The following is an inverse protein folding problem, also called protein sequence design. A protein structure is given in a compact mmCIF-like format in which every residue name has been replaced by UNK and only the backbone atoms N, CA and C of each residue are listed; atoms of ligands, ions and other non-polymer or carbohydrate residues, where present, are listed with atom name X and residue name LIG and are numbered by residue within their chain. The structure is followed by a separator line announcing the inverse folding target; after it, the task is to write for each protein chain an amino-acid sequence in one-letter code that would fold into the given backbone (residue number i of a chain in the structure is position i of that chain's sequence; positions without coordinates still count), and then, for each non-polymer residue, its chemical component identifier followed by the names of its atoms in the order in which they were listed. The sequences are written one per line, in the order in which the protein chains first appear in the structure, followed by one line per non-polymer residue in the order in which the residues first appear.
data_IF_803982732751
#
_entry.id   IF_803982732751
#
_cell.length_a   1.000
_cell.length_b   1.000
_cell.length_c   1.000
_cell.angle_alpha   90.00
_cell.angle_beta   90.00
_cell.angle_gamma   90.00
#
_symmetry.space_group_name_H-M   'P 1'
#
loop_
_entity.id
_entity.type
_entity.pdbx_description
1 polymer ?
#
# COMPACT_ATOMS: atom_id res chain seq x y z
N UNK A 1 25.00 -14.95 -51.29
CA UNK A 1 25.00 -16.06 -49.97
C UNK A 1 25.57 -15.08 -48.77
N UNK A 2 27.03 -14.47 -49.26
CA UNK A 2 27.28 -13.73 -47.62
C UNK A 2 26.54 -12.76 -47.24
N UNK A 3 25.88 -12.62 -47.82
CA UNK A 3 24.82 -10.81 -47.01
C UNK A 3 23.68 -12.34 -45.94
N UNK A 4 23.18 -12.79 -46.69
CA UNK A 4 22.15 -13.38 -45.68
C UNK A 4 23.19 -14.18 -44.57
N UNK A 5 24.15 -14.52 -44.53
CA UNK A 5 25.03 -14.75 -43.89
C UNK A 5 25.48 -14.29 -42.64
N UNK A 6 25.96 -12.92 -42.89
CA UNK A 6 26.03 -11.56 -42.30
C UNK A 6 24.47 -11.24 -40.90
N UNK A 7 23.29 -11.43 -41.94
CA UNK A 7 22.04 -11.38 -41.09
C UNK A 7 21.85 -11.99 -39.87
N UNK A 8 21.53 -13.05 -40.73
CA UNK A 8 21.70 -14.57 -39.32
C UNK A 8 22.74 -14.43 -38.30
N UNK A 9 23.77 -14.05 -38.40
CA UNK A 9 24.66 -13.47 -37.16
C UNK A 9 24.23 -12.57 -36.66
N UNK A 10 24.05 -11.36 -36.96
CA UNK A 10 23.29 -10.18 -36.81
C UNK A 10 21.75 -10.42 -35.89
N UNK A 11 21.15 -11.34 -36.25
CA UNK A 11 19.99 -11.52 -35.71
C UNK A 11 20.55 -12.93 -34.25
N UNK A 12 21.00 -13.42 -34.34
CA UNK A 12 21.53 -14.30 -32.87
C UNK A 12 22.19 -13.85 -32.34
N UNK A 13 23.10 -12.39 -32.52
CA UNK A 13 23.51 -11.42 -31.10
C UNK A 13 22.26 -11.05 -30.36
N UNK A 14 21.22 -10.48 -31.12
CA UNK A 14 19.94 -10.14 -30.68
C UNK A 14 19.53 -10.92 -29.56
N UNK A 15 19.30 -11.99 -29.54
CA UNK A 15 18.50 -12.74 -28.75
C UNK A 15 19.47 -13.46 -27.80
N UNK A 16 20.45 -13.16 -27.36
CA UNK A 16 21.58 -13.66 -26.09
C UNK A 16 22.10 -12.21 -25.44
N UNK A 17 21.54 -11.01 -25.48
CA UNK A 17 21.73 -9.92 -24.63
C UNK A 17 20.61 -9.79 -23.91
N UNK A 18 20.73 -10.72 -22.68
CA UNK A 18 19.78 -10.33 -21.49
C UNK A 18 20.29 -8.95 -20.68
N UNK A 19 19.92 -8.13 -20.40
CA UNK A 19 20.49 -6.91 -19.55
C UNK A 19 20.34 -7.30 -18.49
N UNK A 20 21.40 -7.21 -17.23
CA UNK A 20 21.60 -7.36 -16.41
C UNK A 20 20.81 -6.07 -15.63
N UNK A 21 19.98 -7.34 -14.68
CA UNK A 21 19.43 -6.28 -13.59
C UNK A 21 20.19 -6.05 -12.53
N UNK A 22 20.27 -4.73 -12.80
CA UNK A 22 21.03 -4.05 -11.34
C UNK A 22 20.21 -3.76 -10.37
N UNK A 23 18.91 -3.62 -10.18
CA UNK A 23 18.19 -3.52 -9.14
C UNK A 23 18.32 -5.12 -7.88
N UNK A 24 19.02 -6.10 -8.25
CA UNK A 24 19.00 -7.09 -7.57
C UNK A 24 20.22 -6.87 -6.37
N UNK A 25 20.94 -5.62 -6.52
CA UNK A 25 22.11 -5.03 -5.46
C UNK A 25 21.96 -4.02 -4.88
N UNK A 26 19.83 -3.46 -4.58
CA UNK A 26 20.04 -2.69 -3.98
C UNK A 26 18.79 -3.28 -2.93
N UNK A 27 19.02 -3.36 -1.80
CA UNK A 27 18.48 -3.48 -0.40
C UNK A 27 17.95 -2.41 -0.24
N UNK A 28 16.35 -2.29 -0.18
CA UNK A 28 15.69 -1.07 0.34
C UNK A 28 15.15 -1.56 2.00
N UNK A 29 15.50 -2.79 2.21
CA UNK A 29 15.59 -2.77 3.87
C UNK A 29 16.96 -1.99 4.78
N UNK A 30 17.90 -1.71 4.26
CA UNK A 30 18.93 -1.26 4.32
C UNK A 30 18.95 0.02 5.40
N UNK A 31 19.29 0.06 6.67
CA UNK A 31 19.43 1.68 7.81
C UNK A 31 17.89 1.10 7.77
N UNK A 32 16.76 0.68 7.77
CA UNK A 32 15.03 0.65 8.65
C UNK A 32 15.73 0.14 9.92
N UNK A 33 16.70 -0.65 10.47
CA UNK A 33 16.75 -1.13 11.88
C UNK A 33 17.00 0.33 12.66
N UNK A 34 16.08 1.28 13.41
CA UNK A 34 16.10 2.63 13.25
C UNK A 34 15.13 2.74 14.12
N UNK A 35 15.01 3.51 15.72
CA UNK A 35 14.22 4.35 16.26
C UNK A 35 14.45 5.42 16.51
N UNK A 36 13.76 6.39 17.36
CA UNK A 36 13.58 7.78 17.14
C UNK A 36 14.84 7.57 18.47
N UNK A 37 15.14 6.98 19.46
CA UNK A 37 15.99 7.16 20.01
C UNK A 37 17.72 6.43 19.50
N UNK A 38 17.74 5.58 18.74
CA UNK A 38 18.80 5.08 18.44
C UNK A 38 19.22 5.76 16.77
N UNK A 39 18.04 6.21 16.27
CA UNK A 39 18.46 7.60 15.09
C UNK A 39 19.60 6.71 13.83
N UNK A 40 19.81 5.22 13.64
CA UNK A 40 20.98 4.77 12.81
C UNK A 40 19.89 4.35 11.58
N UNK A 41 20.52 5.16 10.32
CA UNK A 41 20.17 5.06 9.18
C UNK A 41 18.89 5.87 8.29
N UNK A 42 17.92 5.66 9.44
CA UNK A 42 16.65 6.76 9.13
C UNK A 42 15.94 6.76 7.53
N UNK A 43 15.84 4.98 7.73
CA UNK A 43 14.70 4.84 6.48
C UNK A 43 13.89 4.04 6.74
N UNK A 44 13.10 3.55 5.62
CA UNK A 44 12.38 2.43 5.53
C UNK A 44 12.29 2.00 4.09
N UNK A 45 11.70 1.04 3.94
CA UNK A 45 12.17 0.50 2.30
C UNK A 45 10.51 0.98 1.39
N UNK A 46 11.34 1.92 1.34
CA UNK A 46 10.19 2.99 0.40
C UNK A 46 10.47 2.19 -0.98
N UNK A 47 9.14 1.37 -1.44
CA UNK A 47 8.82 0.53 -2.39
C UNK A 47 8.41 2.06 -3.73
N UNK A 48 8.93 2.33 -4.70
CA UNK A 48 8.56 2.71 -5.61
C UNK A 48 9.20 3.40 -7.31
N UNK A 49 8.83 3.89 -7.80
CA UNK A 49 9.58 3.90 -9.40
C UNK A 49 10.22 5.38 -9.49
N UNK A 50 11.55 5.01 -9.55
CA UNK A 50 12.42 6.66 -10.18
C UNK A 50 11.33 7.64 -9.92
N UNK A 51 11.72 9.25 -9.37
CA UNK A 51 11.06 10.21 -10.04
C UNK A 51 9.37 9.87 -9.58
N UNK A 52 9.22 8.64 -8.75
CA UNK A 52 7.69 8.57 -8.75
C UNK A 52 7.33 9.17 -7.69
N UNK A 53 6.03 9.88 -7.34
CA UNK A 53 5.52 11.13 -6.67
C UNK A 53 4.99 10.32 -5.16
N UNK A 54 4.63 8.95 -5.67
CA UNK A 54 3.95 8.07 -3.94
C UNK A 54 5.29 6.91 -3.89
N UNK A 55 5.25 6.63 -2.61
CA UNK A 55 6.53 5.69 -2.53
C UNK A 55 4.98 4.77 -1.26
N UNK A 56 5.60 3.94 -1.35
CA UNK A 56 4.63 2.49 -0.55
C UNK A 56 5.27 1.94 0.42
N UNK A 57 5.02 1.70 1.98
CA UNK A 57 6.11 0.58 2.55
C UNK A 57 4.78 -0.28 3.28
N UNK A 58 5.63 -1.29 3.85
CA UNK A 58 4.47 -1.92 4.90
C UNK A 58 5.03 -1.26 6.00
N UNK A 59 3.61 -1.05 7.25
CA UNK A 59 3.65 0.22 8.39
C UNK A 59 3.98 -0.81 9.39
N UNK A 60 4.69 -0.88 10.26
CA UNK A 60 5.10 -1.69 11.25
C UNK A 60 5.01 -1.31 12.75
N UNK A 61 5.08 0.42 12.49
CA UNK A 61 5.05 1.08 13.91
C UNK A 61 3.71 2.07 13.26
N UNK A 62 2.99 2.68 14.66
CA UNK A 62 1.59 3.08 15.21
C UNK A 62 1.63 4.51 13.96
N UNK A 63 -0.06 4.88 13.54
CA UNK A 63 -0.39 5.96 12.66
C UNK A 63 0.05 7.26 13.44
N UNK A 64 0.63 7.66 12.73
CA UNK A 64 1.28 8.88 13.03
C UNK A 64 2.71 8.80 13.39
N UNK A 65 3.55 8.06 13.59
CA UNK A 65 4.91 7.22 13.33
C UNK A 65 5.60 7.67 12.35
N UNK A 66 6.94 8.00 12.38
CA UNK A 66 7.82 8.55 11.34
C UNK A 66 8.56 7.69 11.04
N UNK A 67 8.94 6.66 11.98
CA UNK A 67 9.35 5.31 11.74
C UNK A 67 8.04 4.46 11.42
N UNK A 68 8.32 4.45 10.02
CA UNK A 68 7.41 3.95 9.30
C UNK A 68 6.85 2.50 9.67
N UNK A 69 8.25 2.07 9.08
CA UNK A 69 9.05 -0.08 9.34
C UNK A 69 10.03 0.32 10.16
N UNK A 70 10.38 -0.91 11.15
CA UNK A 70 11.22 -0.95 11.71
C UNK A 70 11.69 -2.31 11.29
N UNK A 71 13.09 -2.80 11.27
CA UNK A 71 13.77 -4.32 10.80
C UNK A 71 13.14 -5.24 11.85
N UNK A 72 13.46 -4.65 12.98
CA UNK A 72 13.55 -5.53 14.33
C UNK A 72 11.72 -5.86 14.62
N UNK A 73 10.98 -4.73 14.11
CA UNK A 73 9.26 -5.10 14.69
C UNK A 73 9.14 -6.87 13.60
N UNK A 74 7.93 -7.52 14.24
CA UNK A 74 7.36 -8.62 13.82
C UNK A 74 6.24 -8.38 13.40
N UNK A 75 5.25 -7.46 13.00
CA UNK A 75 3.65 -7.27 13.20
C UNK A 75 4.15 -6.06 12.17
N UNK A 76 3.38 -6.28 10.89
CA UNK A 76 2.57 -5.34 9.87
C UNK A 76 1.34 -4.96 10.30
N UNK A 77 0.57 -3.65 10.16
CA UNK A 77 -0.75 -3.21 10.70
C UNK A 77 -1.23 -2.85 9.35
N UNK A 78 -0.66 -2.45 8.41
CA UNK A 78 -0.87 -1.63 7.00
C UNK A 78 -0.08 -1.55 6.08
N UNK A 79 -0.50 -1.42 4.68
CA UNK A 79 0.51 -0.90 3.85
C UNK A 79 0.16 0.72 3.58
N UNK A 80 1.39 1.41 3.41
CA UNK A 80 0.79 3.18 3.81
C UNK A 80 1.40 3.65 2.38
N UNK A 81 0.96 4.33 2.14
CA UNK A 81 1.64 5.14 1.07
C UNK A 81 2.54 6.44 1.99
N UNK A 82 3.45 6.92 1.28
CA UNK A 82 4.26 7.64 2.25
C UNK A 82 5.07 8.72 0.67
N UNK A 83 5.30 9.76 1.42
CA UNK A 83 5.50 10.96 0.21
C UNK A 83 7.36 11.55 0.85
N UNK A 84 7.61 11.11 1.69
CA UNK A 84 8.93 11.75 2.54
C UNK A 84 9.86 10.78 3.14
N UNK A 85 11.18 9.88 2.30
CA UNK A 85 11.87 9.26 2.54
C UNK A 85 12.47 8.98 3.91
N UNK A 86 12.42 10.33 4.73
CA UNK A 86 12.94 10.04 5.81
C UNK A 86 11.91 10.25 7.29
N UNK A 87 12.15 9.57 8.35
CA UNK A 87 11.46 10.07 9.32
C UNK A 87 11.33 10.87 10.01
N UNK A 88 12.52 11.49 10.18
CA UNK A 88 12.34 12.43 11.04
C UNK A 88 11.39 14.03 11.16
N UNK A 89 10.75 14.19 9.97
CA UNK A 89 10.01 14.98 9.70
C UNK A 89 8.28 14.72 9.86
N UNK A 90 8.18 13.20 9.52
CA UNK A 90 6.77 12.69 9.21
C UNK A 90 6.23 12.67 7.93
N UNK A 91 4.91 12.44 7.16
CA UNK A 91 4.78 12.40 6.03
C UNK A 91 3.62 13.29 5.71
N UNK A 92 3.29 13.22 5.00
CA UNK A 92 1.93 14.45 4.30
C UNK A 92 1.25 13.21 3.30
N UNK A 93 -0.33 13.40 3.59
CA UNK A 93 -1.10 12.76 3.06
C UNK A 93 -1.01 11.32 2.97
N UNK A 94 -0.63 10.94 4.43
CA UNK A 94 -0.71 9.22 4.50
C UNK A 94 -1.88 9.27 4.70
N UNK A 95 -2.14 7.30 4.16
CA UNK A 95 -3.45 7.01 3.99
C UNK A 95 -2.85 5.17 4.03
N UNK A 96 -3.59 4.00 4.79
CA UNK A 96 -3.10 2.82 4.54
C UNK A 96 -3.92 1.87 3.97
N UNK A 97 -3.67 0.68 3.80
CA UNK A 97 -4.30 -0.77 3.32
C UNK A 97 -3.82 -1.69 4.33
N UNK A 98 -4.68 -2.94 4.43
CA UNK A 98 -4.76 -3.77 5.02
C UNK A 98 -5.62 -4.90 4.88
N UNK A 99 -5.36 -6.01 4.34
CA UNK A 99 -6.05 -7.46 4.14
C UNK A 99 -6.11 -7.86 5.37
N UNK A 100 -7.46 -8.15 6.08
CA UNK A 100 -8.29 -8.80 7.28
C UNK A 100 -8.42 -10.19 6.90
N UNK A 101 -8.57 -11.01 7.82
CA UNK A 101 -9.58 -12.35 7.71
C UNK A 101 -10.09 -12.60 9.07
N UNK A 102 -11.15 -13.02 8.64
CA UNK A 102 -12.07 -13.59 10.00
C UNK A 102 -13.08 -12.34 10.55
N UNK A 103 -12.85 -11.09 10.84
CA UNK A 103 -13.68 -10.10 11.78
C UNK A 103 -13.40 -8.96 11.04
N UNK A 104 -14.01 -8.21 10.78
CA UNK A 104 -14.19 -6.54 10.25
C UNK A 104 -13.58 -5.65 11.13
N UNK A 105 -11.87 -5.85 11.69
CA UNK A 105 -11.23 -5.31 12.44
C UNK A 105 -10.59 -4.06 11.50
N UNK A 106 -11.13 -2.92 12.35
CA UNK A 106 -10.15 -1.51 11.95
C UNK A 106 -9.14 -1.09 12.73
N UNK A 107 -8.86 -1.35 13.92
CA UNK A 107 -7.84 -0.88 15.09
C UNK A 107 -6.95 -1.80 14.34
N UNK A 108 -5.49 -0.51 14.38
CA UNK A 108 -4.05 -0.94 13.81
C UNK A 108 -3.62 -1.91 14.60
N UNK A 109 -4.02 -1.75 15.73
CA UNK A 109 -2.87 -2.99 16.52
C UNK A 109 -3.65 -4.53 16.73
N UNK A 110 -5.06 -4.39 16.62
CA UNK A 110 -5.81 -5.82 16.68
C UNK A 110 -5.32 -6.21 15.39
N UNK A 111 -5.51 -5.68 13.68
CA UNK A 111 -5.38 -6.40 12.79
C UNK A 111 -4.15 -6.09 12.73
N UNK A 112 -2.97 -6.22 12.71
CA UNK A 112 -2.10 -6.17 13.00
C UNK A 112 -1.19 -7.95 12.56
N UNK A 113 -0.31 -8.46 11.75
CA UNK A 113 -0.10 -9.58 11.44
C UNK A 113 1.16 -9.86 11.71
N UNK A 114 1.96 -11.24 12.25
CA UNK A 114 2.75 -11.47 12.33
C UNK A 114 3.55 -11.67 10.87
N UNK A 115 4.65 -11.09 10.51
CA UNK A 115 5.68 -11.39 9.65
C UNK A 115 6.86 -11.94 9.82
N UNK A 116 7.78 -12.40 9.09
CA UNK A 116 8.95 -12.82 9.32
C UNK A 116 10.14 -12.85 7.34
N UNK A 117 10.71 -11.70 7.68
CA UNK A 117 11.49 -11.48 6.75
C UNK A 117 12.11 -12.76 5.83
N UNK A 118 11.85 -14.07 6.03
CA UNK A 118 12.33 -14.82 5.03
C UNK A 118 11.17 -15.25 4.15
N UNK A 119 9.85 -14.61 4.66
CA UNK A 119 8.61 -14.74 3.72
C UNK A 119 8.87 -13.26 3.21
N UNK A 120 9.45 -11.86 3.61
CA UNK A 120 9.80 -10.84 3.02
C UNK A 120 10.64 -10.96 1.62
N UNK A 121 9.82 -10.23 1.00
CA UNK A 121 10.62 -9.59 -0.49
C UNK A 121 10.57 -8.02 -0.44
N UNK A 122 12.00 -7.38 -0.65
CA UNK A 122 11.66 -6.32 -0.75
C UNK A 122 12.36 -5.48 -2.45
N UNK A 123 12.07 -4.87 -3.05
CA UNK A 123 12.98 -4.63 -4.41
C UNK A 123 12.54 -3.17 -4.29
N UNK A 124 13.50 -2.14 -5.08
CA UNK A 124 12.98 -1.20 -5.63
C UNK A 124 11.60 -0.67 -6.19
N UNK A 125 11.11 -1.73 -6.63
CA UNK A 125 9.85 -1.28 -7.29
C UNK A 125 8.87 -2.37 -7.07
N UNK A 126 8.72 -3.52 -5.79
CA UNK A 126 8.46 -4.53 -5.78
C UNK A 126 8.31 -5.04 -3.94
N UNK A 127 7.24 -5.33 -3.81
CA UNK A 127 7.25 -6.15 -2.21
C UNK A 127 6.46 -6.75 -2.36
N UNK A 128 6.68 -7.81 -1.29
CA UNK A 128 5.81 -9.06 -1.04
C UNK A 128 6.11 -9.56 0.33
N UNK A 129 5.37 -10.17 0.99
CA UNK A 129 4.94 -10.73 2.26
C UNK A 129 4.09 -11.52 2.54
N UNK A 130 4.25 -12.49 3.38
CA UNK A 130 3.18 -13.20 4.14
C UNK A 130 2.88 -13.02 5.52
N UNK A 131 1.45 -12.31 5.32
CA UNK A 131 0.91 -12.00 7.09
C UNK A 131 0.03 -13.09 7.55
N UNK A 132 0.40 -13.81 8.52
CA UNK A 132 0.52 -14.85 9.26
C UNK A 132 -0.59 -14.92 10.16
N UNK A 133 -1.30 -14.13 10.80
CA UNK A 133 -2.75 -14.04 11.30
C UNK A 133 -3.71 -14.13 10.76
N UNK A 134 -3.63 -13.26 9.11
CA UNK A 134 -4.23 -13.54 8.15
C UNK A 134 -4.50 -14.90 7.13
N UNK A 135 -3.42 -14.94 7.09
CA UNK A 135 -3.10 -16.27 5.99
C UNK A 135 -3.06 -15.67 4.77
N UNK A 136 -2.94 -14.45 4.33
CA UNK A 136 -2.57 -13.60 3.82
C UNK A 136 -1.38 -13.25 3.10
N UNK A 137 -0.96 -13.68 1.64
CA UNK A 137 0.09 -12.96 0.67
C UNK A 137 -0.48 -11.94 0.12
N UNK A 138 0.26 -10.71 0.18
CA UNK A 138 0.17 -9.30 0.18
C UNK A 138 1.45 -8.92 -0.96
N UNK A 139 1.41 -8.44 -1.73
CA UNK A 139 1.95 -7.53 -3.00
C UNK A 139 1.79 -6.61 -3.51
N UNK A 140 2.45 -5.68 -3.54
CA UNK A 140 2.39 -4.47 -4.29
C UNK A 140 3.70 -4.00 -5.19
N UNK A 141 3.32 -3.02 -6.43
CA UNK A 141 4.33 -3.57 -7.12
C UNK A 141 3.65 -1.57 -7.60
N UNK A 142 4.36 -0.07 -7.53
CA UNK A 142 4.13 0.73 -7.92
C UNK A 142 4.22 1.55 -8.59
N UNK A 143 3.60 2.39 -9.43
CA UNK A 143 4.22 2.89 -11.14
C UNK A 143 4.18 4.67 -10.41
N UNK A 144 4.09 5.56 -11.39
CA UNK A 144 4.80 6.51 -10.69
C UNK A 144 3.75 7.10 -9.83
N UNK A 145 2.24 7.10 -10.02
CA UNK A 145 1.58 8.12 -9.36
C UNK A 145 0.57 7.03 -8.74
N UNK A 146 0.25 5.81 -8.94
CA UNK A 146 -0.15 4.60 -8.68
C UNK A 146 0.49 3.30 -8.08
N UNK A 147 -0.36 2.24 -7.63
CA UNK A 147 0.47 1.05 -7.14
C UNK A 147 -0.69 -0.07 -7.62
N UNK A 148 -0.45 -1.28 -7.55
CA UNK A 148 -1.27 -2.72 -7.96
C UNK A 148 -1.31 -2.91 -6.62
N UNK A 149 -1.80 -3.42 -5.92
CA UNK A 149 -1.91 -4.32 -4.69
C UNK A 149 -2.41 -5.65 -5.48
N UNK A 150 -2.38 -6.87 -5.24
CA UNK A 150 -2.70 -8.24 -4.78
C UNK A 150 -2.44 -8.65 -3.60
N UNK A 151 -3.58 -9.10 -2.89
CA UNK A 151 -3.88 -10.15 -1.64
C UNK A 151 -4.57 -11.45 -2.42
N UNK A 152 -3.62 -12.34 -2.12
CA UNK A 152 -3.97 -13.63 -2.18
C UNK A 152 -4.23 -14.24 -0.67
N UNK A 153 -6.04 -14.51 -0.68
CA UNK A 153 -6.50 -15.09 0.43
C UNK A 153 -6.95 -16.82 0.45
N UNK A 154 -6.95 -16.95 1.77
CA UNK A 154 -7.21 -18.38 2.09
C UNK A 154 -9.08 -18.53 1.35
N UNK A 155 -9.22 -19.77 1.69
CA UNK A 155 -10.88 -20.36 1.62
C UNK A 155 -11.41 -19.48 2.78
N UNK A 156 -12.07 -18.39 2.44
CA UNK A 156 -12.84 -17.74 3.73
C UNK A 156 -14.50 -17.13 3.14
N UNK A 157 -15.45 -16.89 4.33
CA UNK A 157 -16.24 -16.30 3.40
C UNK A 157 -16.43 -14.74 3.99
N UNK A 158 -15.31 -14.43 4.57
CA UNK A 158 -14.71 -13.20 5.80
C UNK A 158 -13.47 -12.82 5.61
N UNK A 159 -13.45 -12.35 4.41
CA UNK A 159 -11.84 -11.77 3.71
C UNK A 159 -12.24 -10.68 3.45
N UNK A 160 -11.49 -9.65 4.52
CA UNK A 160 -11.61 -8.19 3.97
C UNK A 160 -10.33 -7.40 3.98
N UNK A 161 -10.68 -6.47 3.19
CA UNK A 161 -9.65 -5.14 3.26
C UNK A 161 -10.37 -4.52 4.15
N UNK A 162 -9.15 -3.20 5.10
CA UNK A 162 -9.60 -2.21 5.50
C UNK A 162 -8.46 -1.44 4.45
N UNK A 163 -9.24 0.26 4.74
CA UNK A 163 -9.13 1.14 4.56
C UNK A 163 -8.79 2.39 5.69
N UNK A 164 -7.61 2.94 5.53
CA UNK A 164 -7.85 4.04 6.57
C UNK A 164 -6.89 5.20 6.31
N UNK A 165 -7.86 5.98 6.29
CA UNK A 165 -7.69 7.45 5.95
C UNK A 165 -7.03 8.05 6.74
N UNK A 166 -6.74 7.66 8.05
CA UNK A 166 -5.97 8.38 8.94
C UNK A 166 -6.93 9.96 9.91
N UNK A 167 -6.15 9.79 10.89
CA UNK A 167 -6.81 11.12 11.98
C UNK A 167 -6.26 12.74 11.56
N UNK A 168 -6.50 13.08 11.62
CA UNK A 168 -6.10 14.52 11.82
C UNK A 168 -7.99 15.62 10.34
N UNK A 169 -8.02 15.02 10.38
CA UNK A 169 -9.66 15.02 9.12
C UNK A 169 -9.42 14.06 7.96
N UNK A 170 -10.07 13.08 7.61
CA UNK A 170 -10.51 12.41 6.54
C UNK A 170 -11.95 12.34 5.77
N UNK A 171 -11.47 11.87 4.67
CA UNK A 171 -12.97 11.47 4.29
C UNK A 171 -13.15 10.22 3.44
N UNK A 172 -14.13 9.34 3.57
CA UNK A 172 -13.99 8.17 2.93
C UNK A 172 -15.57 8.12 1.97
N UNK A 173 -15.58 7.82 0.66
CA UNK A 173 -16.68 6.61 0.41
C UNK A 173 -16.93 5.80 -0.26
N UNK A 174 -17.69 4.28 0.31
CA UNK A 174 -17.48 3.31 -0.47
C UNK A 174 -18.76 3.48 -1.65
N UNK A 175 -18.18 2.77 -3.19
CA UNK A 175 -19.31 2.62 -3.68
C UNK A 175 -19.33 1.81 -4.73
N UNK A 176 -20.35 0.61 -3.91
CA UNK A 176 -19.89 -0.42 -4.31
C UNK A 176 -20.77 -1.05 -5.80
N UNK A 177 -21.44 -0.24 -6.37
CA UNK A 177 -21.75 -0.92 -7.83
C UNK A 177 -20.66 -0.84 -8.79
N UNK A 178 -19.34 -0.13 -8.07
CA UNK A 178 -18.78 0.86 -9.29
C UNK A 178 -17.18 -0.37 -8.34
N UNK A 179 -17.07 -1.23 -7.57
CA UNK A 179 -16.16 -1.93 -6.94
C UNK A 179 -15.14 -0.93 -6.21
N UNK A 180 -15.19 0.44 -5.58
CA UNK A 180 -14.63 1.73 -5.72
C UNK A 180 -14.72 2.16 -3.92
N UNK A 181 -13.71 2.73 -3.85
CA UNK A 181 -13.70 3.82 -2.60
C UNK A 181 -12.83 5.01 -2.59
N UNK A 182 -13.24 6.11 -2.52
CA UNK A 182 -12.53 7.50 -2.98
C UNK A 182 -12.58 7.60 -1.21
N UNK A 183 -11.60 8.63 -1.46
CA UNK A 183 -11.27 9.44 0.15
C UNK A 183 -10.44 10.51 -0.03
N UNK A 184 -9.95 10.99 0.85
CA UNK A 184 -8.86 12.14 1.25
C UNK A 184 -8.49 12.21 2.27
N UNK A 185 -7.36 12.30 2.89
CA UNK A 185 -6.62 12.65 4.06
C UNK A 185 -5.82 14.19 4.03
N UNK A 186 -6.39 15.22 5.29
CA UNK A 186 -5.58 16.23 5.64
C UNK A 186 -4.53 15.75 6.63
N UNK A 187 -3.97 14.66 6.99
CA UNK A 187 -2.92 14.04 7.62
C UNK A 187 -1.73 14.92 7.12
N UNK A 188 -0.54 15.85 8.04
CA UNK A 188 0.45 16.58 7.80
C UNK A 188 1.15 16.40 9.02
N UNK A 189 2.25 17.03 8.81
CA UNK A 189 2.98 17.33 10.06
C UNK A 189 3.13 19.26 9.97
N UNK A 190 2.58 19.61 9.63
CA UNK A 190 2.61 21.13 9.91
C UNK A 190 3.26 22.12 8.24
N UNK A 191 3.31 23.10 7.70
CA UNK A 191 3.51 24.33 6.97
C UNK A 191 3.17 23.72 5.82
N UNK A 192 1.94 23.61 5.63
CA UNK A 192 0.75 22.93 4.44
C UNK A 192 -0.45 24.29 4.54
N UNK A 193 -0.65 24.40 3.29
CA UNK A 193 -2.00 25.40 2.93
C UNK A 193 -2.87 24.45 4.04
N UNK A 194 -3.97 25.35 4.04
CA UNK A 194 -5.53 25.31 5.00
C UNK A 194 -6.43 24.17 4.20
N UNK A 195 -5.90 24.14 2.86
CA UNK A 195 -6.68 23.41 1.82
C UNK A 195 -6.07 22.02 1.55
N UNK A 196 -5.24 21.45 2.33
CA UNK A 196 -4.45 20.68 1.88
C UNK A 196 -4.61 19.26 2.52
N UNK A 197 -5.27 18.32 1.02
CA UNK A 197 -6.03 17.29 0.91
C UNK A 197 -4.97 16.29 0.10
N UNK A 198 -4.81 15.09 0.54
CA UNK A 198 -4.30 13.67 -0.09
C UNK A 198 -5.28 13.11 -0.89
N UNK A 199 -6.00 13.15 -2.20
CA UNK A 199 -7.29 12.51 -2.69
C UNK A 199 -6.43 11.33 -3.13
N UNK A 200 -7.45 10.16 -3.10
CA UNK A 200 -6.91 8.71 -3.23
C UNK A 200 -8.28 7.76 -4.23
N UNK A 201 -8.53 7.20 -5.01
CA UNK A 201 -9.35 5.98 -5.29
C UNK A 201 -8.72 4.80 -5.68
N UNK A 202 -9.17 3.75 -5.05
CA UNK A 202 -8.91 2.53 -4.71
C UNK A 202 -10.29 1.67 -5.42
N UNK A 203 -9.70 0.78 -6.47
CA UNK A 203 -10.39 -0.25 -7.63
C UNK A 203 -10.15 -1.22 -7.32
N UNK A 204 -11.20 -2.15 -7.03
CA UNK A 204 -11.19 -3.35 -6.61
C UNK A 204 -11.72 -4.43 -8.49
N UNK A 205 -11.09 -4.88 -8.44
CA UNK A 205 -11.49 -6.34 -9.32
C UNK A 205 -12.28 -6.98 -9.01
N UNK A 206 -12.93 -6.95 -8.24
CA UNK A 206 -14.13 -7.81 -7.64
C UNK A 206 -15.42 -7.00 -6.53
N UNK A 207 -16.45 -7.96 -7.26
CA UNK A 207 -17.27 -6.98 -6.32
C UNK A 207 -17.52 -7.36 -4.53
N UNK A 208 -17.95 -6.25 -3.60
CA UNK A 208 -18.00 -6.70 -2.74
C UNK A 208 -19.07 -7.30 -2.06
N UNK A 209 -18.99 -8.31 -1.01
CA UNK A 209 -19.82 -8.67 -0.46
C UNK A 209 -20.11 -8.32 1.14
N UNK A 210 -19.71 -7.10 1.74
CA UNK A 210 -19.30 -6.90 2.81
C UNK A 210 -18.82 -5.33 2.57
N UNK A 211 -19.89 -4.25 3.29
CA UNK A 211 -19.09 -2.85 3.08
C UNK A 211 -19.87 -2.20 4.57
N UNK A 212 -18.94 -1.14 4.83
CA UNK A 212 -18.71 -0.56 6.55
C UNK A 212 -18.02 0.70 5.77
N UNK A 213 -18.39 2.06 6.81
CA UNK A 213 -17.40 2.72 6.81
C UNK A 213 -17.34 2.93 8.53
N UNK A 214 -15.95 3.53 9.27
CA UNK A 214 -15.37 3.86 10.34
C UNK A 214 -15.39 5.31 10.82
N UNK A 215 -15.99 5.62 11.53
CA UNK A 215 -15.98 7.09 11.75
C UNK A 215 -15.29 7.04 13.07
N UNK A 216 -14.31 7.32 13.36
CA UNK A 216 -13.70 7.42 15.04
C UNK A 216 -13.37 6.16 15.48
N UNK A 217 -12.88 5.22 14.78
CA UNK A 217 -12.63 4.06 15.22
C UNK A 217 -14.30 2.82 15.48
N UNK A 218 -15.06 3.98 15.58
CA UNK A 218 -16.51 3.58 15.38
C UNK A 218 -17.29 2.43 13.81
N UNK A 219 -17.43 1.44 13.78
CA UNK A 219 -17.91 0.84 12.65
C UNK A 219 -19.27 1.49 12.20
N UNK A 220 -19.56 1.67 10.65
CA UNK A 220 -20.82 1.83 10.33
C UNK A 220 -21.21 0.79 9.53
N UNK A 221 -22.08 0.31 9.50
CA UNK A 221 -22.19 -1.34 8.44
C UNK A 221 -23.38 -0.28 7.51
N UNK A 222 -24.01 0.30 8.10
CA UNK A 222 -25.17 0.92 6.84
C UNK A 222 -24.81 2.23 6.12
N UNK A 223 -23.56 2.85 6.30
CA UNK A 223 -23.38 4.45 5.95
C UNK A 223 -21.82 4.12 5.00
N UNK A 224 -22.09 4.46 4.03
CA UNK A 224 -21.16 4.16 2.65
C UNK A 224 -20.18 5.50 2.76
N UNK A 225 -20.66 6.54 3.62
CA UNK A 225 -19.64 7.82 3.40
C UNK A 225 -19.68 8.52 4.81
N UNK A 226 -18.35 9.15 4.94
CA UNK A 226 -18.00 9.50 6.17
C UNK A 226 -16.97 10.57 6.13
N UNK A 227 -17.02 11.69 7.02
CA UNK A 227 -16.13 12.24 6.92
C UNK A 227 -16.02 13.19 8.06
N UNK A 228 -15.06 12.86 8.59
CA UNK A 228 -14.86 12.94 10.55
C UNK A 228 -12.99 13.20 10.72
N UNK A 229 -12.67 13.48 11.88
CA UNK A 229 -11.57 13.55 12.38
C UNK A 229 -10.81 12.28 11.83
N UNK A 230 -10.81 11.15 12.07
CA UNK A 230 -10.45 9.68 11.47
C UNK A 230 -11.22 8.63 10.59
N UNK A 231 -11.57 8.95 9.15
CA UNK A 231 -12.16 7.78 8.38
C UNK A 231 -12.06 6.94 8.03
N UNK A 232 -12.48 5.41 7.84
CA UNK A 232 -12.13 4.33 6.74
C UNK A 232 -13.09 4.17 6.62
N UNK A 233 -12.60 2.85 6.11
CA UNK A 233 -13.23 1.71 5.34
C UNK A 233 -13.24 0.37 5.56
N UNK A 234 -14.17 -0.49 5.53
CA UNK A 234 -13.90 -1.84 5.27
C UNK A 234 -15.05 -2.48 4.52
N UNK A 235 -14.36 -3.10 3.55
CA UNK A 235 -15.19 -4.22 2.62
C UNK A 235 -14.86 -5.21 2.28
N UNK A 236 -15.47 -6.56 2.29
CA UNK A 236 -15.43 -7.86 2.17
C UNK A 236 -15.61 -8.71 0.66
N UNK A 237 -15.38 -9.57 0.86
CA UNK A 237 -15.31 -10.44 -0.24
C UNK A 237 -15.15 -12.07 0.53
N UNK A 238 -15.92 -12.86 -0.35
CA UNK A 238 -16.09 -14.39 -0.40
C UNK A 238 -15.07 -15.00 -1.32
N UNK A 239 -13.91 -15.70 -0.51
CA UNK A 239 -12.93 -16.52 -1.21
C UNK A 239 -12.16 -17.55 -1.48
N UNK A 240 -11.94 -18.17 -2.51
CA UNK A 240 -11.61 -19.49 -2.48
C UNK A 240 -10.18 -19.71 -1.94
N UNK A 241 -9.42 -20.79 -1.82
CA UNK A 241 -8.45 -20.95 -1.21
C UNK A 241 -7.40 -20.51 -2.82
N UNK A 242 -6.38 -19.57 -2.18
CA UNK A 242 -5.23 -18.97 -3.23
C UNK A 242 -6.02 -18.12 -3.91
N UNK A 243 -7.60 -17.39 -3.82
CA UNK A 243 -7.80 -16.29 -4.39
C UNK A 243 -7.32 -14.61 -4.42
N UNK A 244 -7.15 -14.26 -5.33
CA UNK A 244 -6.31 -13.07 -5.81
C UNK A 244 -7.22 -11.64 -5.66
N UNK A 245 -7.33 -11.15 -4.85
CA UNK A 245 -8.49 -9.87 -4.83
C UNK A 245 -6.73 -8.77 -4.99
N UNK A 246 -7.19 -8.10 -6.53
CA UNK A 246 -6.56 -6.62 -6.66
C UNK A 246 -7.25 -5.44 -6.02
N UNK A 247 -6.41 -4.45 -6.12
CA UNK A 247 -6.62 -3.52 -5.77
C UNK A 247 -5.60 -1.97 -6.43
N UNK A 248 -6.16 -1.31 -7.48
CA UNK A 248 -5.23 -0.38 -8.13
C UNK A 248 -5.59 0.76 -7.15
N UNK A 249 -4.75 1.69 -6.55
CA UNK A 249 -5.00 3.05 -6.01
C UNK A 249 -3.91 3.66 -6.86
N UNK A 250 -4.59 5.16 -6.54
CA UNK A 250 -4.22 6.10 -7.29
C UNK A 250 -4.66 7.31 -6.37
N UNK A 251 -3.60 8.44 -6.48
CA UNK A 251 -3.58 9.50 -5.66
C UNK A 251 -3.43 10.99 -5.95
N UNK A 252 -3.88 12.31 -5.86
CA UNK A 252 -3.00 13.14 -6.28
C UNK A 252 -3.79 14.45 -4.90
N UNK A 253 -2.57 15.40 -5.04
CA UNK A 253 -2.94 16.27 -4.23
C UNK A 253 -3.41 17.47 -4.63
N UNK A 254 -4.30 17.40 -6.02
CA UNK A 254 -5.33 17.97 -6.84
C UNK A 254 -6.74 18.21 -6.37
N UNK A 255 -7.02 16.65 -7.00
CA UNK A 255 -8.55 16.13 -6.72
C UNK A 255 -8.38 14.82 -7.12
N UNK A 256 -10.32 14.71 -7.08
CA UNK A 256 -10.57 12.90 -6.95
C UNK A 256 -10.31 12.81 -8.75
N UNK A 257 -10.75 13.66 -9.59
CA UNK A 257 -10.56 13.47 -11.22
C UNK A 257 -8.80 13.44 -11.71
N UNK A 258 -8.17 14.29 -11.00
CA UNK A 258 -6.89 13.74 -11.45
C UNK A 258 -6.10 12.64 -10.64
N UNK A 259 -6.80 12.01 -9.53
CA UNK A 259 -6.44 10.73 -9.18
C UNK A 259 -6.85 9.80 -10.26
N UNK A 260 -7.62 9.94 -10.99
CA UNK A 260 -8.50 8.73 -11.76
C UNK A 260 -7.72 8.69 -13.06
N UNK A 261 -7.14 10.21 -13.16
CA UNK A 261 -6.37 9.95 -14.30
C UNK A 261 -5.06 9.75 -14.07
N UNK A 262 -4.41 9.69 -12.92
CA UNK A 262 -2.84 8.73 -12.64
C UNK A 262 -3.07 7.55 -12.70
#
# INVERSE_FOLDING_TARGET
MKKYLLLVCALSCIVFAKAKDWTQYVNPLMGSQSSFELSTGNTYPAIARPWGMNFWTPQTGKMGDGWQYTYTANKIRGFKQTHQPSPWINDYGQFSIMPVVGKPEFNEEKRASWFAHKGETATPYYYKVYLAEHDVVTEMAPTERAVLFRFTFPENDHSYVVVDAFDKGSYIKVIPDGNKIIGYTTRNSGGVPENFKNYFIIEFDKPFTYKATVANGNLQENVTEQTTEHAGAIIGFQTHKGEQVHARIASSFISFEQAALN
#
